data_IF_569854312677
#
_entry.id   IF_569854312677
#
_cell.length_a   1.000
_cell.length_b   1.000
_cell.length_c   1.000
_cell.angle_alpha   90.00
_cell.angle_beta   90.00
_cell.angle_gamma   90.00
#
_symmetry.space_group_name_H-M   'P 1'
#
loop_
_entity.id
_entity.type
_entity.pdbx_description
1 polymer ?
#
# COMPACT_ATOMS: atom_id res chain seq x y z
N UNK A 1 -12.78 -14.63 6.13
CA UNK A 1 -12.14 -13.19 5.60
C UNK A 1 -10.73 -13.23 6.42
N UNK A 2 -9.84 -12.71 6.02
CA UNK A 2 -8.41 -12.94 6.28
C UNK A 2 -8.35 -11.48 7.02
N UNK A 3 -8.15 -12.08 8.44
CA UNK A 3 -7.97 -11.27 9.86
C UNK A 3 -6.28 -11.37 10.16
N UNK A 4 -5.28 -11.86 9.35
CA UNK A 4 -4.20 -12.04 9.61
C UNK A 4 -3.00 -11.06 9.01
N UNK A 5 -3.70 -10.70 7.45
CA UNK A 5 -3.05 -10.16 6.30
C UNK A 5 -3.61 -8.76 5.97
N UNK A 6 -4.72 -9.38 5.43
CA UNK A 6 -5.20 -8.55 4.41
C UNK A 6 -6.15 -7.27 5.20
N UNK A 7 -6.77 -7.29 6.06
CA UNK A 7 -7.41 -6.04 7.47
C UNK A 7 -6.29 -5.55 8.21
N UNK A 8 -5.24 -5.89 8.78
CA UNK A 8 -4.39 -5.25 9.04
C UNK A 8 -2.99 -4.48 8.62
N UNK A 9 -2.71 -5.10 7.64
CA UNK A 9 -1.99 -4.77 6.77
C UNK A 9 -1.61 -4.00 5.78
N UNK A 10 -3.10 -4.29 4.75
CA UNK A 10 -3.58 -3.22 3.93
C UNK A 10 -4.74 -2.69 4.36
N UNK A 11 -5.67 -2.93 4.75
CA UNK A 11 -6.73 -1.83 4.71
C UNK A 11 -7.49 -0.55 5.54
N UNK A 12 -6.59 -1.42 6.39
CA UNK A 12 -6.95 -0.92 8.08
C UNK A 12 -6.13 0.35 8.43
N UNK A 13 -4.98 -0.46 8.19
CA UNK A 13 -3.59 0.72 8.33
C UNK A 13 -3.97 1.92 7.28
N UNK A 14 -3.97 1.77 6.15
CA UNK A 14 -4.13 2.70 5.24
C UNK A 14 -5.26 3.56 5.27
N UNK A 15 -6.28 3.59 5.59
CA UNK A 15 -7.68 3.99 5.94
C UNK A 15 -7.03 5.06 7.64
N UNK A 16 -6.66 4.57 8.32
CA UNK A 16 -6.29 4.85 10.00
C UNK A 16 -5.38 6.07 9.72
N UNK A 17 -3.97 5.44 8.96
CA UNK A 17 -2.43 6.92 8.80
C UNK A 17 -3.04 8.03 7.95
N UNK A 18 -4.38 7.80 6.76
CA UNK A 18 -4.79 8.68 5.91
C UNK A 18 -6.16 9.57 6.75
N UNK A 19 -6.67 9.04 7.42
CA UNK A 19 -7.40 10.08 8.64
C UNK A 19 -6.85 10.56 9.28
N UNK A 20 -6.28 10.05 9.95
CA UNK A 20 -5.08 10.60 11.25
C UNK A 20 -4.23 12.02 11.08
N UNK A 21 -3.78 11.80 9.89
CA UNK A 21 -3.07 12.63 8.91
C UNK A 21 -4.15 13.97 8.58
N UNK A 22 -5.69 13.72 8.65
CA UNK A 22 -6.22 14.70 8.23
C UNK A 22 -7.12 15.02 10.12
N UNK A 23 -6.95 14.56 10.89
CA UNK A 23 -7.18 15.17 12.16
C UNK A 23 -8.92 14.22 12.44
N UNK A 24 -9.25 13.63 11.73
CA UNK A 24 -10.40 12.42 11.33
C UNK A 24 -10.46 11.65 11.86
N UNK A 25 -11.47 10.41 12.80
CA UNK A 25 -11.39 9.58 13.23
C UNK A 25 -12.03 8.93 12.47
N UNK A 26 -11.42 7.60 11.87
CA UNK A 26 -12.75 6.85 10.90
C UNK A 26 -13.34 5.36 11.77
N UNK A 27 -14.67 5.00 11.93
CA UNK A 27 -15.07 4.19 12.57
C UNK A 27 -15.46 2.38 11.56
N UNK A 28 -14.86 1.34 12.16
CA UNK A 28 -15.35 0.03 10.82
C UNK A 28 -16.69 -0.30 11.56
N UNK A 29 -17.57 -0.35 11.21
CA UNK A 29 -18.78 -1.18 11.95
C UNK A 29 -18.71 -2.08 11.71
N UNK A 30 -18.47 -2.58 10.67
CA UNK A 30 -18.56 -4.34 10.16
C UNK A 30 -17.40 -4.83 11.14
N UNK A 31 -16.32 -4.45 12.07
CA UNK A 31 -15.40 -4.75 12.66
C UNK A 31 -15.98 -5.09 14.21
N UNK A 32 -17.12 -4.48 14.40
CA UNK A 32 -17.59 -4.71 15.89
C UNK A 32 -17.48 -5.90 15.98
N UNK A 33 -16.98 -6.16 17.30
CA UNK A 33 -16.67 -8.06 17.80
C UNK A 33 -18.39 -8.33 17.95
N UNK A 34 -19.44 -7.92 18.03
CA UNK A 34 -20.78 -8.42 17.54
C UNK A 34 -20.92 -9.11 16.69
N UNK A 35 -20.98 -8.63 15.65
CA UNK A 35 -21.06 -8.78 14.09
C UNK A 35 -20.21 -9.46 13.79
N UNK A 36 -19.06 -9.94 14.23
CA UNK A 36 -17.74 -11.01 13.55
C UNK A 36 -18.40 -11.83 14.30
N UNK A 37 -18.56 -12.20 15.35
CA UNK A 37 -19.10 -13.35 16.19
C UNK A 37 -20.32 -14.04 15.91
N UNK A 38 -21.29 -13.11 15.29
CA UNK A 38 -22.48 -13.61 14.90
C UNK A 38 -22.29 -13.65 13.40
N UNK A 39 -21.47 -13.67 12.94
CA UNK A 39 -21.13 -13.84 11.26
C UNK A 39 -20.54 -14.86 11.21
N UNK A 40 -19.32 -15.52 12.13
CA UNK A 40 -18.76 -16.36 13.07
C UNK A 40 -19.50 -17.98 13.01
N UNK A 41 -20.16 -17.69 13.28
CA UNK A 41 -21.86 -18.79 13.95
C UNK A 41 -21.97 -19.17 12.82
N UNK A 42 -22.35 -18.32 11.29
CA UNK A 42 -23.14 -18.80 9.95
C UNK A 42 -22.29 -19.83 9.20
N UNK A 43 -22.83 -21.15 8.58
CA UNK A 43 -22.63 -21.80 8.13
C UNK A 43 -21.95 -20.65 6.53
N UNK A 44 -21.19 -21.70 5.65
CA UNK A 44 -20.87 -20.76 4.65
C UNK A 44 -21.16 -20.59 3.61
N UNK A 45 -22.84 -21.39 3.40
CA UNK A 45 -23.66 -21.39 2.43
C UNK A 45 -24.75 -20.56 2.82
N UNK A 46 -24.91 -19.66 3.74
CA UNK A 46 -25.32 -18.70 4.41
C UNK A 46 -24.91 -17.42 3.99
N UNK A 47 -23.40 -17.31 3.80
CA UNK A 47 -22.23 -16.27 3.65
C UNK A 47 -22.14 -16.29 1.92
N UNK A 48 -22.09 -16.93 1.15
CA UNK A 48 -22.05 -17.17 -0.42
C UNK A 48 -22.83 -18.33 -0.84
N UNK A 49 -23.16 -18.45 -2.09
CA UNK A 49 -23.81 -19.54 -3.11
C UNK A 49 -22.60 -19.65 -3.98
N UNK A 50 -21.72 -19.24 -3.87
CA UNK A 50 -20.50 -20.02 -4.87
C UNK A 50 -20.51 -19.29 -6.21
N UNK A 51 -21.81 -18.28 -6.65
CA UNK A 51 -21.85 -17.11 -7.60
C UNK A 51 -21.73 -15.89 -6.93
N UNK A 52 -22.24 -15.60 -5.86
CA UNK A 52 -22.57 -14.70 -5.30
C UNK A 52 -22.01 -14.94 -3.89
N UNK A 53 -20.89 -13.52 -3.32
CA UNK A 53 -21.25 -13.58 -1.84
C UNK A 53 -21.90 -12.44 -1.08
N UNK A 54 -21.64 -12.01 0.14
CA UNK A 54 -22.35 -10.92 0.94
C UNK A 54 -23.89 -11.26 0.95
N UNK A 55 -24.37 -12.40 0.85
CA UNK A 55 -25.80 -12.93 0.89
C UNK A 55 -26.38 -12.08 1.88
N UNK A 56 -26.46 -12.19 3.00
CA UNK A 56 -26.96 -11.09 4.38
C UNK A 56 -26.83 -9.25 4.02
N UNK A 57 -25.43 -9.12 3.82
CA UNK A 57 -25.66 -7.95 3.26
C UNK A 57 -26.42 -7.11 2.30
N UNK A 58 -26.56 -8.47 0.88
CA UNK A 58 -27.32 -8.29 0.05
C UNK A 58 -28.45 -7.99 -0.09
N UNK A 59 -29.31 -9.05 0.83
CA UNK A 59 -30.50 -8.81 1.26
C UNK A 59 -30.86 -7.65 2.48
N UNK A 60 -29.96 -7.05 3.70
CA UNK A 60 -30.40 -5.95 3.73
C UNK A 60 -30.36 -4.71 3.00
N UNK A 61 -29.16 -4.73 2.63
CA UNK A 61 -29.90 -3.72 1.35
C UNK A 61 -31.04 -3.58 0.12
N UNK A 62 -31.11 -4.53 -0.06
CA UNK A 62 -32.38 -4.62 -0.80
C UNK A 62 -33.78 -4.08 0.06
N UNK A 63 -33.51 -4.22 1.49
CA UNK A 63 -34.27 -3.41 2.31
C UNK A 63 -34.38 -2.40 2.71
N UNK A 64 -33.08 -1.37 2.62
CA UNK A 64 -32.82 -0.52 3.19
C UNK A 64 -32.25 0.40 1.85
N UNK A 65 -32.12 0.25 0.76
CA UNK A 65 -31.23 1.15 -0.04
C UNK A 65 -31.88 0.91 -1.54
N UNK A 66 -31.75 1.45 -2.34
CA UNK A 66 -32.30 1.88 -3.42
C UNK A 66 -31.91 0.75 -4.89
N UNK A 67 -32.53 -0.14 -5.61
CA UNK A 67 -32.25 -0.76 -6.42
C UNK A 67 -31.02 -1.02 -7.25
N UNK A 68 -30.45 0.70 -7.06
CA UNK A 68 -29.12 0.72 -8.31
C UNK A 68 -28.16 -0.14 -7.45
N UNK A 69 -28.34 0.59 -6.18
CA UNK A 69 -27.16 0.50 -4.96
C UNK A 69 -27.51 -0.99 -4.61
N UNK A 70 -28.31 -1.32 -4.15
CA UNK A 70 -28.41 -2.91 -3.64
C UNK A 70 -28.15 -4.22 -4.47
N UNK A 71 -28.25 -4.07 -5.78
CA UNK A 71 -27.97 -4.55 -7.40
C UNK A 71 -26.73 -4.68 -8.08
N UNK A 72 -25.62 -3.56 -7.28
CA UNK A 72 -24.07 -3.19 -7.47
C UNK A 72 -23.54 -4.46 -7.71
N UNK A 73 -22.51 -4.69 -8.20
CA UNK A 73 -21.08 -5.60 -8.10
C UNK A 73 -20.53 -5.17 -7.45
N UNK A 74 -19.79 -6.61 -6.39
CA UNK A 74 -19.03 -6.11 -5.44
C UNK A 74 -17.91 -5.38 -6.16
N UNK A 75 -17.44 -4.02 -6.03
CA UNK A 75 -16.23 -3.52 -6.56
C UNK A 75 -14.93 -3.29 -5.25
N UNK A 76 -13.73 -3.54 -5.36
CA UNK A 76 -12.89 -3.56 -4.68
C UNK A 76 -12.16 -2.05 -4.58
N UNK A 77 -11.67 -1.27 -3.48
CA UNK A 77 -10.78 0.08 -3.07
C UNK A 77 -10.02 -0.04 -4.26
N UNK A 78 -9.50 -0.72 -5.15
CA UNK A 78 -8.47 -0.74 -6.12
C UNK A 78 -8.68 0.88 -7.23
N UNK A 79 -7.43 1.63 -7.09
CA UNK A 79 -7.43 3.06 -7.07
C UNK A 79 -6.56 2.69 -9.08
N UNK A 80 -7.18 3.34 -10.08
CA UNK A 80 -7.26 3.04 -10.99
C UNK A 80 -5.65 3.84 -11.55
N UNK A 81 -4.92 3.28 -11.09
CA UNK A 81 -3.22 3.85 -10.93
C UNK A 81 -2.92 3.67 -12.30
N UNK A 82 -2.80 2.85 -13.14
CA UNK A 82 -2.70 2.38 -14.62
C UNK A 82 -3.09 3.65 -15.16
N UNK A 83 -4.42 4.00 -15.14
CA UNK A 83 -5.18 5.21 -15.49
C UNK A 83 -4.53 6.62 -15.57
N UNK A 84 -3.82 6.86 -14.39
CA UNK A 84 -3.39 7.76 -13.77
C UNK A 84 -2.19 8.05 -14.38
N UNK A 85 -1.18 6.72 -13.86
CA UNK A 85 0.17 6.62 -14.36
C UNK A 85 0.38 7.54 -16.17
N UNK A 86 -0.92 6.64 -17.07
CA UNK A 86 -0.69 7.79 -18.61
C UNK A 86 -0.90 8.79 -18.54
N UNK A 87 -1.25 9.89 -17.52
CA UNK A 87 -1.75 11.22 -17.53
C UNK A 87 -0.64 11.67 -17.63
N UNK A 88 -0.44 12.95 -18.54
CA UNK A 88 0.95 13.48 -18.74
C UNK A 88 1.45 14.18 -16.91
N UNK A 89 0.84 14.30 -15.94
CA UNK A 89 1.60 14.78 -15.03
C UNK A 89 2.14 13.82 -14.31
N UNK A 90 1.68 12.45 -14.22
CA UNK A 90 2.54 11.32 -14.04
C UNK A 90 3.34 11.01 -14.84
N UNK A 91 3.45 10.60 -16.27
CA UNK A 91 3.95 10.02 -16.49
C UNK A 91 5.41 10.93 -16.58
N UNK A 92 5.42 12.49 -16.39
CA UNK A 92 6.55 13.68 -16.30
C UNK A 92 7.22 12.58 -14.85
N UNK A 93 6.40 12.93 -14.09
CA UNK A 93 6.84 12.64 -12.77
C UNK A 93 7.58 11.34 -12.59
N UNK A 94 7.17 10.00 -13.54
CA UNK A 94 7.82 8.77 -13.56
C UNK A 94 8.93 8.80 -14.29
N UNK A 95 9.00 9.63 -15.50
CA UNK A 95 10.16 9.88 -16.24
C UNK A 95 11.24 10.62 -15.30
N UNK A 96 10.81 11.65 -14.74
CA UNK A 96 11.96 12.13 -14.08
C UNK A 96 12.84 11.78 -13.00
N UNK A 97 11.73 10.41 -12.39
CA UNK A 97 12.21 9.97 -11.12
C UNK A 97 13.29 8.62 -11.56
N UNK A 98 12.34 8.01 -12.37
CA UNK A 98 12.94 6.86 -12.64
C UNK A 98 13.93 6.57 -14.13
N UNK A 99 13.50 7.59 -15.00
CA UNK A 99 14.69 7.80 -15.92
C UNK A 99 15.33 8.39 -16.77
N UNK A 100 15.05 9.43 -16.46
CA UNK A 100 15.88 10.82 -16.62
C UNK A 100 17.39 10.86 -15.60
N UNK A 101 18.07 11.64 -15.52
CA UNK A 101 19.62 11.59 -15.17
C UNK A 101 19.71 11.93 -13.53
N UNK A 102 17.97 12.42 -13.19
CA UNK A 102 18.17 13.06 -11.82
C UNK A 102 17.49 11.87 -11.17
N UNK A 103 17.72 10.71 -11.70
CA UNK A 103 17.45 9.22 -10.77
C UNK A 103 18.96 8.63 -10.36
N UNK A 104 19.56 9.47 -9.35
CA UNK A 104 20.80 9.31 -8.37
C UNK A 104 21.03 7.52 -7.90
N UNK A 105 20.58 6.54 -9.12
CA UNK A 105 20.10 5.09 -9.20
C UNK A 105 20.53 4.47 -9.55
N UNK A 106 22.01 4.48 -10.40
CA UNK A 106 22.50 3.46 -11.46
C UNK A 106 22.83 1.77 -10.56
N UNK A 107 22.48 1.78 -9.24
CA UNK A 107 22.97 0.26 -8.93
C UNK A 107 21.86 -0.77 -8.65
N UNK A 108 20.09 -0.06 -8.63
CA UNK A 108 19.16 -1.01 -8.04
C UNK A 108 18.20 -0.99 -9.16
N UNK A 109 17.64 -0.61 -10.00
CA UNK A 109 17.43 -1.00 -11.43
C UNK A 109 18.11 -0.19 -12.73
N UNK A 110 18.12 -1.12 -13.71
CA UNK A 110 18.38 -0.85 -15.08
C UNK A 110 17.31 0.50 -15.59
N UNK A 111 17.86 1.85 -15.71
CA UNK A 111 17.38 2.31 -16.48
C UNK A 111 16.51 2.76 -17.72
N UNK A 112 17.16 1.55 -18.71
CA UNK A 112 16.82 1.12 -19.87
C UNK A 112 15.44 0.18 -20.01
N UNK A 113 15.76 -0.60 -18.89
CA UNK A 113 14.30 -1.35 -19.09
C UNK A 113 13.24 -0.70 -18.10
N UNK A 114 13.57 0.40 -17.46
CA UNK A 114 12.82 1.02 -16.63
C UNK A 114 11.76 1.93 -17.96
N UNK A 115 12.64 2.95 -18.52
CA UNK A 115 11.90 3.59 -19.53
C UNK A 115 11.19 2.53 -20.65
N UNK A 116 11.73 1.49 -21.05
CA UNK A 116 11.14 0.19 -22.08
C UNK A 116 9.67 -0.26 -21.47
N UNK A 117 9.26 -0.15 -20.09
CA UNK A 117 8.31 -0.45 -19.14
C UNK A 117 7.50 0.72 -19.78
N UNK A 118 8.18 1.88 -19.31
CA UNK A 118 7.05 3.37 -19.15
C UNK A 118 6.30 3.01 -20.53
N UNK A 119 6.93 3.04 -21.54
CA UNK A 119 6.64 3.09 -23.21
C UNK A 119 5.66 2.17 -23.31
N UNK A 120 6.05 0.77 -22.70
CA UNK A 120 4.72 -0.09 -23.03
C UNK A 120 3.45 0.19 -22.62
N UNK A 121 3.67 0.86 -21.55
CA UNK A 121 2.53 1.21 -20.79
C UNK A 121 1.75 2.18 -21.19
N UNK A 122 2.50 3.70 -21.55
CA UNK A 122 2.19 4.27 -22.15
C UNK A 122 1.15 3.94 -23.55
N UNK A 123 1.41 3.12 -24.42
CA UNK A 123 0.99 2.64 -25.41
C UNK A 123 -0.60 1.80 -24.96
N UNK A 124 -0.51 1.56 -24.11
CA UNK A 124 -2.23 0.97 -23.58
C UNK A 124 -2.50 -0.28 -24.29
N UNK A 125 -1.08 -1.28 -25.03
CA UNK A 125 -1.40 -2.42 -24.87
C UNK A 125 -1.58 -3.37 -23.96
N UNK A 126 -0.61 -3.24 -22.67
CA UNK A 126 -0.87 -3.80 -21.59
C UNK A 126 -0.60 -2.87 -20.59
N UNK A 127 -0.91 -3.31 -19.36
CA UNK A 127 -0.75 -3.06 -18.00
C UNK A 127 0.29 -2.83 -17.13
N UNK A 128 1.29 -2.20 -17.35
CA UNK A 128 2.72 -2.30 -16.38
C UNK A 128 2.88 -1.01 -15.32
N UNK A 129 1.85 -0.78 -14.68
CA UNK A 129 1.81 0.07 -13.66
C UNK A 129 2.22 -0.43 -12.08
N UNK A 130 1.99 -1.98 -12.33
CA UNK A 130 2.47 -2.29 -10.67
C UNK A 130 4.01 -2.72 -10.84
N UNK A 131 4.40 -2.74 -11.81
CA UNK A 131 5.99 -2.61 -11.80
C UNK A 131 6.43 -1.56 -11.74
N UNK A 132 5.96 -0.36 -12.42
CA UNK A 132 6.33 0.87 -12.53
C UNK A 132 6.16 1.51 -10.90
N UNK A 133 4.89 1.12 -10.37
CA UNK A 133 4.78 1.68 -8.91
C UNK A 133 5.69 0.81 -7.88
N UNK A 134 6.27 -0.59 -7.93
CA UNK A 134 7.28 -0.58 -7.02
C UNK A 134 8.97 -0.34 -7.13
N UNK A 135 8.70 0.54 -8.51
CA UNK A 135 9.92 1.23 -8.56
C UNK A 135 10.11 2.54 -8.14
N UNK A 136 8.42 2.88 -7.93
CA UNK A 136 8.73 4.72 -7.45
C UNK A 136 8.95 4.10 -6.08
N UNK A 137 8.26 3.41 -5.73
CA UNK A 137 8.03 3.06 -3.94
C UNK A 137 9.52 2.87 -3.76
N UNK A 138 10.38 2.25 -4.52
CA UNK A 138 11.51 1.80 -3.88
C UNK A 138 12.34 3.02 -4.24
N UNK A 139 12.35 4.01 -5.42
CA UNK A 139 13.06 5.57 -5.27
C UNK A 139 12.25 6.17 -4.37
N UNK A 140 11.31 6.00 -4.03
CA UNK A 140 10.82 6.88 -2.75
C UNK A 140 11.78 6.42 -1.62
N UNK A 141 11.83 5.39 -0.97
CA UNK A 141 12.16 4.67 0.10
C UNK A 141 13.43 4.91 -0.16
N UNK A 142 14.70 5.19 -1.48
CA UNK A 142 16.14 5.05 -1.25
C UNK A 142 16.28 6.67 -0.48
N UNK A 143 15.06 7.47 -1.39
CA UNK A 143 15.14 9.05 -1.16
C UNK A 143 15.42 9.34 0.24
N UNK A 144 14.11 8.69 1.10
CA UNK A 144 14.24 8.95 2.35
C UNK A 144 15.05 8.74 3.49
N UNK A 145 15.91 7.49 3.09
CA UNK A 145 16.91 6.64 4.02
C UNK A 145 17.84 6.53 3.49
N UNK A 146 18.57 6.25 1.75
CA UNK A 146 19.79 6.06 2.15
C UNK A 146 20.22 7.53 1.40
N UNK A 147 19.93 8.45 0.94
CA UNK A 147 20.28 10.05 0.42
C UNK A 147 20.27 11.13 1.40
N UNK A 148 19.37 10.81 2.35
CA UNK A 148 19.12 11.82 3.57
C UNK A 148 20.67 11.51 5.09
N UNK A 149 21.52 12.61 4.53
CA UNK A 149 22.49 12.71 4.91
C UNK A 149 22.12 12.63 6.89
N UNK A 150 21.39 12.90 7.00
CA UNK A 150 20.59 12.42 8.80
C UNK A 150 20.30 11.46 9.72
N UNK A 151 20.95 10.20 8.37
CA UNK A 151 21.05 9.15 9.19
C UNK A 151 22.75 8.65 9.47
N UNK A 152 23.35 9.16 9.42
CA UNK A 152 24.84 9.24 9.55
C UNK A 152 25.25 9.98 11.21
N UNK A 153 24.46 10.82 10.96
CA UNK A 153 24.53 11.71 12.64
C UNK A 153 23.82 10.86 13.92
N UNK A 154 23.00 9.88 13.81
CA UNK A 154 21.93 9.29 14.69
C UNK A 154 22.98 8.01 14.91
N UNK A 155 23.71 7.47 14.50
CA UNK A 155 24.42 6.13 14.50
C UNK A 155 25.76 6.64 15.03
N UNK A 156 26.40 7.54 14.97
CA UNK A 156 27.49 8.08 15.71
C UNK A 156 27.51 8.75 16.73
N UNK A 157 26.15 9.22 17.29
CA UNK A 157 26.21 9.14 18.74
C UNK A 157 26.17 8.52 19.92
N UNK A 158 25.55 7.49 19.58
CA UNK A 158 24.60 6.20 20.25
C UNK A 158 25.56 5.32 20.90
N UNK A 159 26.62 4.74 20.45
CA UNK A 159 27.60 3.89 20.29
C UNK A 159 29.20 3.73 19.91
N UNK A 160 29.94 3.40 21.46
CA UNK A 160 31.07 3.59 20.86
C UNK A 160 32.12 4.89 21.87
N UNK A 161 31.54 5.27 22.96
CA UNK A 161 31.98 5.78 23.79
C UNK A 161 32.33 5.46 25.44
N UNK A 162 32.37 4.06 25.48
CA UNK A 162 32.59 3.51 26.56
C UNK A 162 33.26 2.34 26.91
N UNK A 163 33.77 1.92 27.60
CA UNK A 163 34.33 0.64 27.85
C UNK A 163 36.10 -0.01 26.94
N UNK A 164 36.65 0.87 26.82
CA UNK A 164 37.90 0.07 26.50
C UNK A 164 38.90 0.60 27.69
N UNK A 165 38.73 0.51 29.09
CA UNK A 165 40.11 1.19 30.09
C UNK A 165 39.88 0.19 31.16
N UNK A 166 39.30 -0.81 31.09
CA UNK A 166 39.17 -1.54 32.31
C UNK A 166 40.31 -3.14 32.24
N UNK A 167 41.02 -3.31 30.74
CA UNK A 167 41.37 -4.86 31.08
C UNK A 167 42.82 -4.17 31.21
N UNK A 168 43.60 -3.93 31.99
CA UNK A 168 45.13 -3.80 32.06
C UNK A 168 45.57 -3.34 33.51
N UNK A 169 45.48 -4.25 34.70
CA UNK A 169 46.13 -4.19 36.09
C UNK A 169 45.61 -5.30 36.81
N UNK A 170 46.06 -6.71 36.74
CA UNK A 170 46.47 -7.64 37.73
C UNK A 170 47.66 -8.41 37.31
N UNK A 171 48.81 -8.20 38.03
CA UNK A 171 49.61 -8.64 38.54
C UNK A 171 49.90 -8.09 40.04
#
# INVERSE_FOLDING_TARGET
>A
MDYQLYLPDDVLVKVDRASMASSIEVRSPFLDYRVVEWAAKLPPAALTNGREGKLPLRQLAQLRLPARTAQARKSGFGVPIGTWMRQAQWRSMITDRLVSGASRQGDLWDVAGASRLLDLHNRGNRDFSEYLWRLLVLDSWKRQHLDDHSYRHRCNNSALQSDTSRISASA
#
